data_IF_447984464563
#
_entry.id   IF_447984464563
#
_cell.length_a   1.000
_cell.length_b   1.000
_cell.length_c   1.000
_cell.angle_alpha   90.00
_cell.angle_beta   90.00
_cell.angle_gamma   90.00
#
_symmetry.space_group_name_H-M   'P 1'
#
loop_
_entity.id
_entity.type
_entity.pdbx_description
1 polymer ?
#
# COMPACT_ATOMS: atom_id res chain seq x y z
N UNK A 1 -16.02 -38.69 17.46
CA UNK A 1 -16.69 -37.16 17.40
C UNK A 1 -15.33 -36.25 17.47
N UNK A 2 -14.24 -36.43 16.34
CA UNK A 2 -13.09 -35.38 15.64
C UNK A 2 -13.22 -33.82 15.96
N UNK A 3 -13.66 -33.35 17.06
CA UNK A 3 -12.78 -31.82 16.28
C UNK A 3 -11.87 -31.14 15.79
N UNK A 4 -12.11 -31.05 14.13
CA UNK A 4 -11.11 -30.16 13.62
C UNK A 4 -11.21 -28.93 13.72
N UNK A 5 -9.33 -28.15 14.31
CA UNK A 5 -8.73 -27.50 14.68
C UNK A 5 -8.62 -27.05 13.33
N UNK A 6 -9.80 -25.84 12.60
CA UNK A 6 -8.93 -25.38 11.37
C UNK A 6 -8.24 -24.33 12.18
N UNK A 7 -6.63 -24.70 11.96
CA UNK A 7 -5.12 -23.60 12.23
C UNK A 7 -5.30 -22.84 11.20
N UNK A 8 -5.81 -21.16 11.56
CA UNK A 8 -5.53 -19.84 10.74
C UNK A 8 -4.08 -19.85 10.64
N UNK A 9 -3.16 -20.17 9.88
CA UNK A 9 -1.88 -19.81 9.78
C UNK A 9 -1.62 -18.33 9.09
N UNK A 10 -1.98 -17.28 10.17
CA UNK A 10 -1.49 -16.10 9.47
C UNK A 10 0.07 -16.27 9.00
N UNK A 11 -0.13 -15.32 7.83
CA UNK A 11 1.11 -15.75 6.39
C UNK A 11 2.19 -15.31 7.37
N UNK A 12 3.29 -16.03 7.42
CA UNK A 12 4.75 -15.48 8.19
C UNK A 12 5.30 -14.90 7.02
N UNK A 13 5.34 -13.56 7.19
CA UNK A 13 6.33 -12.49 5.96
C UNK A 13 7.72 -12.80 6.63
N UNK A 14 8.63 -13.40 6.29
CA UNK A 14 9.96 -13.31 6.21
C UNK A 14 10.29 -11.91 5.02
N UNK A 15 11.07 -11.45 5.97
CA UNK A 15 11.66 -10.39 5.81
C UNK A 15 13.00 -10.76 4.44
N UNK A 16 13.12 -10.00 2.69
CA UNK A 16 13.67 -10.03 1.65
C UNK A 16 14.99 -10.06 2.40
N UNK A 17 15.72 -10.92 2.51
CA UNK A 17 17.80 -11.36 2.80
C UNK A 17 17.64 -10.16 1.90
N UNK A 18 18.49 -9.18 1.70
CA UNK A 18 19.50 -8.30 0.61
C UNK A 18 20.08 -9.75 0.52
N UNK A 19 20.72 -9.65 -0.91
CA UNK A 19 22.00 -10.86 -1.14
C UNK A 19 23.18 -10.51 -0.86
N UNK A 20 23.58 -10.22 0.13
CA UNK A 20 24.70 -9.58 1.05
C UNK A 20 24.92 -10.18 2.54
N UNK A 21 24.65 -10.88 3.09
CA UNK A 21 24.38 -11.40 4.11
C UNK A 21 24.95 -10.39 5.50
N UNK A 22 25.03 -9.49 4.69
CA UNK A 22 25.57 -8.48 6.41
C UNK A 22 24.35 -7.47 6.74
N UNK A 23 24.20 -7.86 7.62
CA UNK A 23 22.65 -6.41 8.32
C UNK A 23 23.51 -5.46 8.67
N UNK A 24 23.53 -4.69 7.50
CA UNK A 24 24.36 -3.10 7.32
C UNK A 24 23.56 -2.97 8.92
N UNK A 25 25.13 -1.68 9.37
CA UNK A 25 24.57 -0.86 10.76
C UNK A 25 23.77 -0.08 10.26
N UNK A 26 22.83 0.18 11.32
CA UNK A 26 21.75 0.92 11.97
C UNK A 26 22.76 2.31 11.59
N UNK A 27 22.19 3.29 10.03
CA UNK A 27 22.84 3.97 9.93
C UNK A 27 21.77 5.00 10.29
N UNK A 28 22.16 6.16 11.51
CA UNK A 28 21.66 7.00 11.64
C UNK A 28 20.61 7.46 11.06
N UNK A 29 19.71 7.56 10.82
CA UNK A 29 18.59 8.73 10.47
C UNK A 29 18.15 9.53 11.27
N UNK A 30 18.39 10.87 10.77
CA UNK A 30 17.92 11.82 10.97
C UNK A 30 16.40 11.83 11.72
N UNK A 31 15.86 11.75 12.80
CA UNK A 31 14.46 11.93 12.74
C UNK A 31 13.10 13.13 11.89
N UNK A 32 14.03 13.96 10.85
CA UNK A 32 13.46 14.45 9.54
C UNK A 32 13.93 14.24 8.46
N UNK A 33 13.63 12.94 7.99
CA UNK A 33 13.97 11.87 6.82
C UNK A 33 12.91 11.02 7.18
N UNK A 34 11.94 10.52 8.33
CA UNK A 34 10.90 9.76 8.09
C UNK A 34 9.88 9.88 7.63
N UNK A 35 9.12 9.50 6.46
CA UNK A 35 7.84 9.76 6.15
C UNK A 35 7.12 9.29 7.31
N UNK A 36 6.15 10.40 7.49
CA UNK A 36 4.87 9.83 8.28
C UNK A 36 4.05 8.78 8.06
N UNK A 37 3.65 8.39 9.13
CA UNK A 37 2.57 6.85 9.36
C UNK A 37 1.83 6.67 8.25
N UNK A 38 1.51 5.70 7.42
CA UNK A 38 0.37 4.95 6.81
C UNK A 38 -0.92 4.11 7.13
N UNK A 39 -2.10 4.78 6.54
CA UNK A 39 -2.89 3.72 7.33
C UNK A 39 -3.43 3.12 5.50
N UNK A 40 -3.99 2.16 6.03
CA UNK A 40 -5.51 2.00 4.83
C UNK A 40 -6.29 2.72 4.85
N UNK A 41 -6.78 3.01 3.99
CA UNK A 41 -8.16 3.03 3.18
C UNK A 41 -9.20 2.24 3.10
N UNK A 42 -10.11 2.28 4.05
CA UNK A 42 -10.92 0.86 4.34
C UNK A 42 -11.61 0.31 3.13
N UNK A 43 -12.20 0.92 2.02
CA UNK A 43 -13.35 0.61 1.14
C UNK A 43 -12.35 0.20 -0.40
N UNK A 44 -11.17 0.33 -0.36
CA UNK A 44 -10.39 0.42 -1.48
C UNK A 44 -9.63 -1.23 -1.64
N UNK A 45 -10.34 -2.18 -2.11
CA UNK A 45 -9.19 -3.42 -1.85
C UNK A 45 -8.41 -3.79 -2.85
N UNK A 46 -8.17 -3.14 -3.80
CA UNK A 46 -7.13 -3.66 -4.99
C UNK A 46 -6.79 -2.38 -5.77
N UNK A 47 -5.56 -2.04 -6.18
CA UNK A 47 -5.25 -0.68 -6.95
C UNK A 47 -4.69 -1.57 -8.08
N UNK A 48 -5.64 -2.60 -8.45
CA UNK A 48 -5.12 -3.13 -10.12
C UNK A 48 -5.20 -1.87 -11.18
N UNK A 49 -4.37 -1.81 -11.87
CA UNK A 49 -4.91 -0.74 -13.09
C UNK A 49 -3.43 0.60 -12.71
N UNK A 50 -3.25 0.86 -11.59
CA UNK A 50 -1.82 2.00 -11.25
C UNK A 50 -0.88 1.34 -11.21
N UNK A 51 -0.21 2.40 -12.76
CA UNK A 51 0.75 1.90 -13.47
C UNK A 51 2.28 1.63 -12.22
N UNK A 52 2.41 1.90 -11.08
CA UNK A 52 3.14 1.62 -10.02
C UNK A 52 3.14 0.53 -8.69
N UNK A 53 1.82 -0.09 -9.53
CA UNK A 53 1.26 -1.36 -8.42
C UNK A 53 1.61 -2.46 -9.40
N UNK A 54 2.62 -2.81 -9.63
CA UNK A 54 3.23 -4.03 -9.73
C UNK A 54 2.94 -5.39 -9.30
N UNK A 55 2.46 -6.02 -10.42
CA UNK A 55 1.84 -7.55 -10.06
C UNK A 55 2.82 -8.49 -10.19
N UNK A 56 2.80 -9.57 -9.01
CA UNK A 56 3.90 -10.74 -9.90
C UNK A 56 4.00 -11.48 -10.88
N UNK A 57 4.96 -11.93 -11.88
CA UNK A 57 5.18 -12.63 -12.72
C UNK A 57 5.46 -13.77 -12.49
N UNK A 58 6.38 -14.01 -11.21
CA UNK A 58 7.29 -15.19 -11.11
C UNK A 58 7.02 -14.85 -9.65
N UNK A 59 6.65 -16.63 -9.35
CA UNK A 59 6.93 -16.88 -8.06
C UNK A 59 8.25 -16.35 -6.69
N UNK A 60 8.02 -15.29 -5.93
CA UNK A 60 9.13 -15.13 -5.06
C UNK A 60 10.03 -16.18 -4.40
N UNK A 61 9.75 -17.36 -4.52
CA UNK A 61 10.12 -18.31 -3.65
C UNK A 61 10.57 -19.59 -4.36
N UNK A 62 10.22 -19.48 -5.60
CA UNK A 62 11.01 -20.75 -6.51
C UNK A 62 11.00 -20.41 -7.98
N UNK A 63 10.96 -18.71 -8.05
CA UNK A 63 10.69 -18.53 -9.94
C UNK A 63 9.71 -18.93 -10.16
N UNK A 64 8.93 -19.69 -10.58
CA UNK A 64 8.06 -20.19 -11.30
C UNK A 64 6.72 -19.24 -11.63
N UNK A 65 5.83 -19.56 -12.25
CA UNK A 65 5.20 -18.48 -12.71
C UNK A 65 3.89 -18.85 -11.64
N UNK A 66 3.08 -17.79 -11.52
CA UNK A 66 2.07 -17.30 -10.54
C UNK A 66 0.34 -17.32 -11.31
N UNK A 67 -0.49 -17.70 -10.73
CA UNK A 67 -1.71 -17.06 -11.24
C UNK A 67 -2.54 -16.69 -10.51
N UNK A 68 -3.38 -15.73 -10.60
CA UNK A 68 -4.38 -15.53 -9.89
C UNK A 68 -5.64 -15.67 -9.12
N UNK A 69 -5.77 -15.59 -8.24
CA UNK A 69 -6.55 -16.23 -7.28
C UNK A 69 -7.47 -15.52 -7.01
N UNK A 70 -6.85 -14.21 -6.69
CA UNK A 70 -8.25 -12.55 -5.91
C UNK A 70 -7.23 -12.09 -6.77
N UNK A 71 -8.23 -10.72 -5.70
CA UNK A 71 -7.59 -9.08 -6.40
C UNK A 71 -6.13 -9.05 -5.43
N UNK A 72 -5.01 -8.58 -5.96
CA UNK A 72 -3.58 -8.94 -5.80
C UNK A 72 -3.14 -9.55 -5.08
N UNK A 73 -3.67 -11.21 -5.14
CA UNK A 73 -3.18 -12.73 -4.73
C UNK A 73 -3.00 -13.39 -6.09
N UNK A 74 -1.47 -13.55 -5.78
CA UNK A 74 -1.13 -14.46 -7.21
C UNK A 74 -0.68 -15.90 -6.26
N UNK A 75 -1.12 -17.09 -6.54
CA UNK A 75 -0.41 -18.41 -6.03
C UNK A 75 -0.17 -19.00 -7.06
N UNK A 76 1.06 -19.78 -6.73
CA UNK A 76 2.50 -20.37 -7.36
C UNK A 76 1.94 -21.79 -8.30
N UNK A 77 1.90 -21.81 -9.34
CA UNK A 77 1.34 -23.26 -9.94
C UNK A 77 2.26 -24.41 -9.66
N UNK A 78 3.68 -24.16 -9.11
CA UNK A 78 4.39 -25.46 -8.70
C UNK A 78 4.23 -25.29 -6.83
N UNK A 79 4.63 -24.59 -6.34
CA UNK A 79 4.99 -24.38 -4.71
C UNK A 79 3.73 -24.45 -4.20
N UNK A 80 2.81 -23.78 -4.54
CA UNK A 80 1.31 -23.48 -3.91
C UNK A 80 1.47 -22.17 -3.17
N UNK A 81 2.44 -21.61 -3.15
CA UNK A 81 2.71 -20.44 -2.21
C UNK A 81 2.28 -19.18 -2.56
N UNK A 82 1.58 -18.13 -1.74
CA UNK A 82 0.90 -16.74 -2.45
C UNK A 82 1.59 -16.01 -2.50
N UNK A 83 1.70 -15.09 -3.12
CA UNK A 83 2.65 -14.24 -3.70
C UNK A 83 1.21 -12.37 -3.77
N UNK A 84 1.58 -11.61 -3.97
CA UNK A 84 1.23 -10.31 -3.60
C UNK A 84 1.42 -9.35 -4.31
N UNK A 85 0.76 -8.39 -4.90
CA UNK A 85 0.97 -7.08 -5.64
C UNK A 85 1.36 -6.29 -4.70
N UNK A 86 2.19 -5.04 -5.11
CA UNK A 86 2.64 -4.14 -4.49
C UNK A 86 1.64 -3.28 -3.50
N UNK A 87 0.43 -3.41 -3.84
CA UNK A 87 -0.64 -2.55 -2.56
C UNK A 87 -0.96 -3.87 -1.59
N UNK A 88 -1.27 -4.95 -2.10
CA UNK A 88 -1.74 -6.21 -1.33
C UNK A 88 -0.58 -6.14 -0.07
N UNK A 89 0.46 -5.99 -0.75
CA UNK A 89 2.03 -6.17 0.23
C UNK A 89 2.03 -5.39 1.31
N UNK A 90 1.99 -3.83 0.92
CA UNK A 90 1.71 -3.16 2.02
C UNK A 90 0.50 -2.46 2.86
N UNK A 91 -0.73 -3.21 2.10
CA UNK A 91 -1.73 -3.57 3.11
C UNK A 91 -2.07 -4.48 4.19
N UNK A 92 -1.26 -6.07 3.47
CA UNK A 92 -0.88 -6.93 4.97
C UNK A 92 0.30 -6.24 5.30
N UNK A 93 1.49 -5.57 5.36
CA UNK A 93 2.09 -4.98 6.47
C UNK A 93 1.63 -4.06 7.55
N UNK A 94 0.87 -3.10 6.65
CA UNK A 94 0.00 -1.95 7.39
C UNK A 94 -1.22 -3.15 9.00
N UNK A 95 -1.84 -4.26 8.14
CA UNK A 95 -3.06 -4.42 8.71
C UNK A 95 -1.94 -5.64 9.89
N UNK A 96 -0.66 -5.83 9.80
CA UNK A 96 0.10 -6.65 10.96
C UNK A 96 0.41 -5.96 12.09
N UNK A 97 1.43 -4.72 11.40
CA UNK A 97 2.66 -3.77 12.07
C UNK A 97 1.70 -2.79 12.96
N UNK A 98 0.47 -1.93 11.96
CA UNK A 98 -0.23 -0.75 12.19
C UNK A 98 0.46 0.51 11.12
N UNK A 99 0.35 1.31 11.52
CA UNK A 99 0.95 2.45 11.04
C UNK A 99 2.57 2.56 10.78
N UNK A 100 2.84 2.80 9.62
CA UNK A 100 4.26 2.34 10.00
C UNK A 100 5.03 3.69 8.90
N UNK A 101 6.21 4.34 8.98
CA UNK A 101 6.71 4.86 7.89
C UNK A 101 7.28 4.31 6.77
N UNK A 102 6.79 5.28 5.42
CA UNK A 102 7.01 4.61 4.36
C UNK A 102 8.32 4.36 3.93
N UNK A 103 9.37 4.68 4.30
CA UNK A 103 10.46 4.32 4.45
C UNK A 103 10.94 2.85 4.99
N UNK A 104 10.29 2.59 6.25
CA UNK A 104 10.55 1.48 6.84
C UNK A 104 9.34 0.28 6.20
N UNK A 105 9.00 0.64 5.30
CA UNK A 105 7.57 0.03 4.32
C UNK A 105 8.54 -0.63 3.08
N UNK A 106 8.91 0.47 2.78
CA UNK A 106 9.91 0.22 1.25
C UNK A 106 10.93 -0.65 1.45
N UNK A 107 11.70 -0.59 3.21
CA UNK A 107 12.57 -1.26 3.78
C UNK A 107 12.33 -2.71 3.81
N UNK A 108 11.24 -2.89 4.35
CA UNK A 108 10.30 -4.37 4.86
C UNK A 108 10.10 -5.08 3.75
N UNK A 109 9.51 -4.39 3.07
CA UNK A 109 8.48 -5.11 1.71
C UNK A 109 8.87 -5.30 0.35
N UNK A 110 9.78 -4.51 0.57
CA UNK A 110 10.95 -4.05 -1.12
C UNK A 110 9.67 -3.18 -2.33
N UNK A 111 8.97 -2.69 -1.89
CA UNK A 111 7.69 -1.87 -2.21
C UNK A 111 7.94 -0.42 -2.37
N UNK A 112 8.83 0.00 -3.76
CA UNK A 112 9.97 1.33 -3.97
C UNK A 112 8.39 2.75 -3.37
N UNK A 113 9.03 3.59 -2.79
CA UNK A 113 8.77 4.45 -2.26
C UNK A 113 7.40 5.04 -2.76
N UNK A 114 7.93 6.02 -4.33
CA UNK A 114 6.97 6.26 -5.62
C UNK A 114 5.99 5.78 -5.36
N UNK A 115 5.49 4.23 -5.68
CA UNK A 115 4.37 3.33 -5.71
C UNK A 115 3.58 3.55 -4.06
N UNK A 116 4.30 3.52 -3.23
CA UNK A 116 3.52 3.79 -1.86
C UNK A 116 2.76 5.34 -2.00
N UNK A 117 3.24 5.91 -2.30
CA UNK A 117 2.80 7.79 -2.66
C UNK A 117 1.67 7.28 -3.31
N UNK A 118 2.17 6.94 -4.47
CA UNK A 118 0.95 6.43 -5.95
C UNK A 118 -0.28 6.09 -4.73
N UNK A 119 0.06 5.04 -4.30
CA UNK A 119 -1.33 5.09 -3.52
C UNK A 119 -1.99 5.95 -2.48
N UNK A 120 -1.02 6.63 -1.94
CA UNK A 120 -1.47 7.97 -0.65
C UNK A 120 -2.22 8.80 -2.12
N UNK A 121 -1.85 9.15 -2.97
CA UNK A 121 -2.25 10.09 -3.98
C UNK A 121 -3.64 9.72 -4.60
N UNK A 122 -4.13 8.74 -4.50
CA UNK A 122 -5.54 7.70 -5.40
C UNK A 122 -5.94 7.47 -4.59
N UNK A 123 -6.03 7.99 -2.85
CA UNK A 123 -7.10 7.59 -1.91
C UNK A 123 -7.03 6.08 -1.72
N UNK A 124 -5.69 5.22 -2.09
CA UNK A 124 -5.82 4.01 -1.50
C UNK A 124 -5.17 3.88 0.02
N UNK A 125 -4.38 4.97 0.58
CA UNK A 125 -3.54 4.80 1.76
C UNK A 125 -4.18 6.06 2.35
N UNK A 126 -4.14 6.72 2.95
CA UNK A 126 -3.91 7.45 4.58
C UNK A 126 -2.94 8.05 5.23
N UNK A 127 -2.55 9.27 5.31
CA UNK A 127 -1.81 9.24 7.00
C UNK A 127 -2.88 9.72 8.04
N UNK A 128 -2.16 8.90 9.17
CA UNK A 128 -3.16 9.43 10.03
C UNK A 128 -3.25 10.43 10.39
N UNK A 129 -4.14 10.90 11.45
CA UNK A 129 -4.31 12.05 12.22
C UNK A 129 -3.68 12.76 12.60
N UNK A 130 -3.24 12.14 13.65
CA UNK A 130 -2.01 12.13 14.72
C UNK A 130 -0.49 12.43 13.95
N UNK A 131 -0.07 12.27 13.22
CA UNK A 131 1.33 11.88 12.09
C UNK A 131 1.37 13.57 12.19
N UNK A 132 2.63 13.94 12.07
CA UNK A 132 3.49 15.33 12.03
C UNK A 132 3.24 15.69 10.47
N UNK A 133 3.80 14.32 9.77
CA UNK A 133 4.02 14.78 8.49
C UNK A 133 2.56 14.28 7.49
N UNK A 134 2.68 15.60 6.31
CA UNK A 134 1.98 15.97 5.48
C UNK A 134 2.04 15.63 4.21
N UNK A 135 1.10 15.51 3.56
CA UNK A 135 1.57 15.66 1.99
C UNK A 135 1.27 17.36 1.30
N UNK A 136 1.29 17.67 0.58
CA UNK A 136 1.20 19.39 0.13
C UNK A 136 -0.22 19.36 -0.97
N UNK A 137 -0.87 20.06 -0.77
CA UNK A 137 -2.18 20.29 -1.99
C UNK A 137 -1.36 21.08 -3.15
N UNK A 138 -1.84 19.86 -4.29
CA UNK A 138 -0.38 20.60 -5.69
C UNK A 138 -1.65 21.97 -5.85
N UNK A 139 -2.86 22.34 -5.71
CA UNK A 139 -3.23 23.87 -5.60
C UNK A 139 -2.80 24.99 -5.05
N UNK A 140 -3.30 24.73 -3.51
CA UNK A 140 -2.69 25.86 -2.50
C UNK A 140 -1.74 25.41 -1.76
N UNK A 141 -1.24 24.05 -1.80
CA UNK A 141 0.20 23.91 -0.77
C UNK A 141 -0.19 23.86 0.69
N UNK A 142 -1.59 23.62 1.28
CA UNK A 142 -2.46 23.18 2.26
C UNK A 142 -1.94 21.43 2.71
N UNK A 143 -1.80 21.09 4.15
CA UNK A 143 -1.59 20.27 4.13
C UNK A 143 -2.56 19.04 4.26
N UNK A 144 -2.08 17.76 3.16
CA UNK A 144 -3.38 16.90 3.17
C UNK A 144 -2.71 15.51 3.83
N UNK A 145 -3.57 14.13 3.96
CA UNK A 145 -3.43 13.51 4.47
C UNK A 145 -3.13 12.04 3.56
N UNK A 146 -4.03 12.56 2.22
CA UNK A 146 -4.59 12.04 0.97
C UNK A 146 -4.78 12.53 -0.38
N UNK A 147 -4.48 12.05 -1.83
CA UNK A 147 -5.30 12.89 -2.91
C UNK A 147 -4.21 13.49 -2.80
N UNK A 148 -4.88 14.68 -3.89
CA UNK A 148 -4.18 15.32 -4.79
C UNK A 148 -4.40 16.94 -3.86
N UNK A 149 -5.56 17.14 -3.85
CA UNK A 149 -6.47 18.78 -3.41
C UNK A 149 -6.97 18.61 -1.59
N UNK A 150 -6.64 19.27 -1.08
CA UNK A 150 -7.37 19.47 -0.39
C UNK A 150 -9.08 19.96 -0.08
N UNK A 151 -9.75 19.77 0.86
CA UNK A 151 -11.20 19.80 0.47
C UNK A 151 -11.84 21.39 -0.06
N UNK A 152 -10.95 21.97 0.27
CA UNK A 152 -11.54 23.38 0.03
C UNK A 152 -11.19 23.72 -1.61
N UNK A 153 -10.14 22.92 -1.92
CA UNK A 153 -9.47 23.44 -3.48
C UNK A 153 -10.72 22.06 -3.90
N UNK A 154 -10.80 20.88 -3.60
CA UNK A 154 -11.83 19.84 -4.30
C UNK A 154 -13.06 20.54 -4.70
N UNK A 155 -13.66 21.58 -3.42
CA UNK A 155 -15.32 21.88 -4.08
C UNK A 155 -14.90 22.57 -4.70
N UNK A 156 -13.86 23.88 -4.93
CA UNK A 156 -13.81 24.85 -5.70
C UNK A 156 -13.02 24.30 -7.12
N UNK A 157 -12.74 23.33 -7.42
CA UNK A 157 -12.85 22.44 -8.91
C UNK A 157 -14.30 21.74 -9.25
N UNK A 158 -14.83 21.96 -8.29
CA UNK A 158 -16.40 21.31 -8.18
C UNK A 158 -16.30 19.46 -8.27
N UNK A 159 -15.00 19.37 -7.81
CA UNK A 159 -15.66 17.88 -7.21
C UNK A 159 -16.10 17.63 -5.61
N UNK A 160 -17.20 17.47 -6.08
CA UNK A 160 -17.93 16.87 -5.13
C UNK A 160 -17.79 15.23 -4.18
N UNK A 161 -17.08 15.95 -3.07
CA UNK A 161 -16.72 15.04 -2.07
C UNK A 161 -18.11 13.95 -1.57
N UNK A 162 -18.36 13.49 -2.76
CA UNK A 162 -19.69 12.10 -2.49
C UNK A 162 -19.08 11.05 -1.80
N UNK A 163 -18.69 10.82 -0.66
CA UNK A 163 -18.43 9.34 0.01
C UNK A 163 -20.21 9.03 0.20
N UNK A 164 -19.56 8.35 -0.75
CA UNK A 164 -20.93 6.81 -0.45
C UNK A 164 -21.71 6.71 -2.53
N UNK A 165 -21.69 7.13 -3.49
CA UNK A 165 -22.34 6.88 -4.59
C UNK A 165 -21.17 6.75 -5.93
N UNK A 166 -21.20 5.49 -6.20
CA UNK A 166 -20.78 5.18 -7.61
C UNK A 166 -21.98 5.69 -8.19
N UNK A 167 -21.60 6.72 -9.50
CA UNK A 167 -22.08 6.93 -10.98
C UNK A 167 -21.72 8.24 -11.32
N UNK A 168 -21.37 8.03 -12.63
CA UNK A 168 -21.66 9.11 -13.47
C UNK A 168 -20.73 10.37 -13.98
N UNK A 169 -19.65 10.07 -14.62
CA UNK A 169 -19.39 11.56 -14.64
C UNK A 169 -19.87 12.07 -16.18
N UNK A 170 -21.21 13.04 -15.86
CA UNK A 170 -21.47 13.84 -17.36
C UNK A 170 -20.80 15.13 -17.01
N UNK A 171 -19.89 15.46 -18.01
CA UNK A 171 -19.15 16.49 -18.30
C UNK A 171 -19.92 17.65 -18.96
N UNK A 172 -20.31 18.83 -18.06
CA UNK A 172 -21.18 19.46 -18.82
C UNK A 172 -20.00 20.75 -19.18
N UNK A 173 -20.29 21.18 -20.59
CA UNK A 173 -19.92 21.74 -21.46
C UNK A 173 -19.91 23.09 -20.86
#
# INVERSE_FOLDING_TARGET
>A
RTKDRMGSSKPKFRPLKNNTGQFGSLARYSEEDVPGEIYTVGTRMSAEGLSLNRIPMDCKYCGEGVEKIARGVYRCKVCGRENYDYFQTVRLYLERFGATPALIIERETGVPRKAIEQFLRQEYLEIPRQSPIRMSCENCGAPIRTGYLCDQCKKLKGFSVNYGQSGNWRSSR
#
